data_IF_878237983157
#
_entry.id   IF_878237983157
#
_cell.length_a   1.000
_cell.length_b   1.000
_cell.length_c   1.000
_cell.angle_alpha   90.00
_cell.angle_beta   90.00
_cell.angle_gamma   90.00
#
_symmetry.space_group_name_H-M   'P 1'
#
loop_
_entity.id
_entity.type
_entity.pdbx_description
1 polymer ?
#
# COMPACT_ATOMS: atom_id res chain seq x y z
N UNK A 1 32.16 15.83 -7.57
CA UNK A 1 30.60 16.40 -7.61
C UNK A 1 29.73 15.48 -7.91
N UNK A 2 28.90 15.12 -6.62
CA UNK A 2 27.57 14.55 -6.50
C UNK A 2 26.87 15.11 -5.65
N UNK A 3 27.41 15.52 -4.44
CA UNK A 3 26.31 15.72 -3.19
C UNK A 3 25.64 17.40 -3.85
N UNK A 4 26.39 18.03 -4.23
CA UNK A 4 25.44 19.45 -4.70
C UNK A 4 24.16 19.26 -5.62
N UNK A 5 24.43 18.29 -6.48
CA UNK A 5 23.30 17.44 -7.14
C UNK A 5 21.87 16.51 -6.35
N UNK A 6 22.29 16.40 -5.30
CA UNK A 6 21.81 15.33 -4.67
C UNK A 6 20.95 16.58 -3.39
N UNK A 7 21.20 17.66 -3.07
CA UNK A 7 20.54 18.37 -2.28
C UNK A 7 19.34 18.70 -2.77
N UNK A 8 19.39 19.71 -3.94
CA UNK A 8 18.58 20.04 -5.04
C UNK A 8 17.25 18.75 -5.02
N UNK A 9 17.53 17.68 -5.25
CA UNK A 9 16.86 16.43 -5.62
C UNK A 9 16.39 16.13 -4.14
N UNK A 10 17.06 16.26 -3.19
CA UNK A 10 15.98 16.28 -2.28
C UNK A 10 15.12 16.99 -1.25
N UNK A 11 15.45 18.76 -1.86
CA UNK A 11 14.09 19.24 -1.86
C UNK A 11 13.22 19.19 -2.55
N UNK A 12 13.48 18.89 -3.54
CA UNK A 12 12.35 18.49 -4.76
C UNK A 12 11.81 17.63 -4.21
N UNK A 13 12.17 16.40 -3.68
CA UNK A 13 11.67 14.77 -3.11
C UNK A 13 10.73 15.32 -2.10
N UNK A 14 11.06 16.27 -0.83
CA UNK A 14 10.44 16.92 0.20
C UNK A 14 8.83 17.46 -0.37
N UNK A 15 9.35 18.06 -1.60
CA UNK A 15 8.29 19.07 -2.02
C UNK A 15 6.96 18.21 -2.83
N UNK A 16 7.69 17.13 -3.53
CA UNK A 16 6.46 16.59 -4.40
C UNK A 16 5.62 15.63 -3.27
N UNK A 17 6.75 15.10 -2.01
CA UNK A 17 5.98 13.95 -1.00
C UNK A 17 4.79 14.99 -0.38
N UNK A 18 5.08 16.39 0.27
CA UNK A 18 4.13 17.32 0.76
C UNK A 18 3.06 17.12 -0.39
N UNK A 19 3.24 17.37 -1.90
CA UNK A 19 1.96 17.56 -2.62
C UNK A 19 1.28 16.78 -2.56
N UNK A 20 1.56 15.23 -2.13
CA UNK A 20 1.49 13.47 -2.46
C UNK A 20 0.71 13.39 -0.74
N UNK A 21 0.45 14.50 0.44
CA UNK A 21 0.26 14.21 1.44
C UNK A 21 1.02 12.82 2.19
N UNK A 22 2.60 13.04 1.98
CA UNK A 22 3.05 11.93 2.21
C UNK A 22 3.19 10.40 1.86
N UNK A 23 1.95 10.09 1.43
CA UNK A 23 1.35 8.60 0.99
C UNK A 23 1.94 8.12 0.40
N UNK A 24 2.77 8.76 -0.59
CA UNK A 24 4.20 7.82 -1.89
C UNK A 24 5.31 7.70 -1.02
N UNK A 25 5.27 6.05 -1.20
CA UNK A 25 6.76 5.63 -1.04
C UNK A 25 7.38 5.62 -2.58
N UNK A 26 8.49 4.80 -2.29
CA UNK A 26 9.94 5.08 -2.84
C UNK A 26 8.96 4.76 -4.21
N UNK A 27 8.21 3.28 -4.64
CA UNK A 27 8.12 3.10 -5.97
C UNK A 27 7.11 4.49 -6.78
N UNK A 28 6.02 4.71 -5.97
CA UNK A 28 4.95 6.00 -6.33
C UNK A 28 6.00 7.58 -6.52
N UNK A 29 6.72 7.77 -5.47
CA UNK A 29 7.80 8.67 -5.69
C UNK A 29 8.78 8.97 -6.96
N UNK A 30 9.52 7.61 -7.10
CA UNK A 30 9.41 7.53 -8.80
C UNK A 30 9.35 7.63 -9.92
N UNK A 31 8.39 6.96 -9.98
CA UNK A 31 7.47 7.64 -11.10
C UNK A 31 6.50 8.35 -10.91
N UNK A 32 6.30 9.63 -10.14
CA UNK A 32 6.40 11.19 -10.14
C UNK A 32 7.50 12.04 -10.14
N UNK A 33 8.81 11.16 -9.77
CA UNK A 33 9.82 12.20 -10.35
C UNK A 33 10.26 11.91 -11.89
N UNK A 34 9.95 10.95 -12.46
CA UNK A 34 10.00 10.22 -13.38
C UNK A 34 8.87 11.21 -14.80
N UNK A 35 8.04 11.60 -14.25
CA UNK A 35 6.51 12.50 -15.00
C UNK A 35 7.19 13.62 -15.00
N UNK A 36 7.61 14.11 -13.80
CA UNK A 36 8.20 15.50 -14.25
C UNK A 36 9.34 15.57 -14.72
N UNK A 37 10.10 14.77 -15.80
CA UNK A 37 10.88 14.52 -16.24
C UNK A 37 12.30 14.70 -16.03
N UNK A 38 12.57 14.39 -14.56
CA UNK A 38 13.69 13.53 -13.39
C UNK A 38 14.08 12.36 -13.83
N UNK A 39 15.06 12.14 -14.99
CA UNK A 39 15.55 10.92 -14.96
C UNK A 39 16.83 10.59 -13.53
N UNK A 40 16.18 9.92 -12.56
CA UNK A 40 16.62 9.18 -11.67
C UNK A 40 16.17 7.43 -11.31
N UNK A 41 17.17 6.69 -10.56
CA UNK A 41 16.95 5.26 -10.71
C UNK A 41 15.77 5.18 -9.31
N UNK A 42 15.38 4.13 -8.81
CA UNK A 42 14.27 3.58 -8.30
C UNK A 42 15.26 3.32 -6.89
N UNK A 43 16.63 3.28 -6.94
CA UNK A 43 17.45 3.13 -5.52
C UNK A 43 17.90 4.47 -5.16
N UNK A 44 18.04 5.67 -6.27
CA UNK A 44 18.75 6.75 -6.15
C UNK A 44 17.29 7.44 -5.58
N UNK A 45 16.01 7.09 -5.68
CA UNK A 45 14.70 7.07 -5.31
C UNK A 45 14.68 7.08 -3.80
N UNK A 46 15.29 5.91 -3.57
CA UNK A 46 15.06 5.52 -2.29
C UNK A 46 16.13 6.08 -0.69
N UNK A 47 17.28 6.03 -1.31
CA UNK A 47 18.78 6.87 -0.94
C UNK A 47 18.24 8.40 -0.35
N UNK A 48 17.48 9.23 -1.41
CA UNK A 48 16.77 10.63 -1.83
C UNK A 48 16.02 10.61 -0.64
N UNK A 49 15.00 9.64 -0.68
CA UNK A 49 13.66 9.74 0.69
C UNK A 49 14.56 9.37 1.99
N UNK A 50 15.33 8.76 1.98
CA UNK A 50 16.48 8.51 3.45
C UNK A 50 16.79 9.83 3.64
N UNK A 51 17.95 9.78 3.20
CA UNK A 51 18.65 11.64 3.39
C UNK A 51 17.61 12.44 3.61
N UNK A 52 15.94 12.58 2.88
CA UNK A 52 14.86 13.38 3.06
C UNK A 52 14.24 12.93 4.56
N UNK A 53 15.06 11.84 5.09
CA UNK A 53 13.82 11.33 6.50
C UNK A 53 12.52 11.41 5.86
N UNK A 54 12.26 11.31 4.29
CA UNK A 54 10.43 11.22 4.00
C UNK A 54 10.48 9.72 3.94
N UNK A 55 9.27 9.09 4.11
CA UNK A 55 8.73 7.77 4.34
C UNK A 55 7.52 7.74 3.47
N UNK A 56 6.82 6.72 3.01
CA UNK A 56 5.23 6.37 2.17
C UNK A 56 4.36 5.81 3.49
N UNK A 57 3.27 6.36 3.50
CA UNK A 57 2.38 5.59 4.12
C UNK A 57 2.71 4.03 3.71
N UNK A 58 2.32 3.23 4.49
CA UNK A 58 2.27 1.69 4.46
C UNK A 58 0.87 1.16 4.18
N UNK A 59 0.35 0.13 3.37
CA UNK A 59 -0.83 -0.23 3.82
C UNK A 59 -1.45 -0.17 5.02
N UNK A 60 -2.39 0.12 5.39
CA UNK A 60 -3.43 -0.04 6.41
C UNK A 60 -3.34 -2.07 6.94
N UNK A 61 -3.57 -2.41 7.90
CA UNK A 61 -4.14 -3.66 8.07
C UNK A 61 -5.54 -3.93 7.51
N UNK A 62 -5.39 -4.99 6.40
CA UNK A 62 -6.57 -5.32 6.31
C UNK A 62 -7.52 -5.81 7.12
N UNK A 63 -8.91 -5.31 6.65
CA UNK A 63 -10.25 -5.76 7.58
C UNK A 63 -10.48 -7.01 8.10
N UNK A 64 -10.01 -7.55 8.92
CA UNK A 64 -10.44 -8.99 9.18
C UNK A 64 -12.82 -8.94 9.55
N UNK A 65 -12.31 -10.04 8.00
CA UNK A 65 -13.88 -9.68 7.72
C UNK A 65 -14.47 -10.91 8.57
N UNK A 66 -13.20 -12.14 9.02
CA UNK A 66 -14.22 -13.02 9.68
C UNK A 66 -13.84 -13.62 11.17
N UNK A 67 -14.16 -12.96 12.42
CA UNK A 67 -14.13 -13.35 13.44
C UNK A 67 -15.16 -14.95 13.88
N UNK A 68 -13.92 -15.28 14.60
CA UNK A 68 -14.19 -16.72 15.07
C UNK A 68 -15.69 -16.83 16.24
N UNK A 69 -16.15 -17.01 16.22
CA UNK A 69 -17.95 -16.72 17.08
C UNK A 69 -16.89 -17.26 18.46
N UNK A 70 -17.36 -16.30 20.01
CA UNK A 70 -16.69 -16.61 20.97
C UNK A 70 -17.62 -17.82 21.65
N UNK A 71 -18.71 -18.29 21.16
CA UNK A 71 -19.59 -19.05 22.16
C UNK A 71 -19.71 -20.40 21.65
N UNK A 72 -19.79 -21.71 21.95
CA UNK A 72 -20.54 -22.76 21.25
C UNK A 72 -21.11 -22.87 19.93
N UNK A 73 -20.58 -23.65 19.47
CA UNK A 73 -21.05 -24.06 17.79
C UNK A 73 -22.15 -24.43 18.12
N UNK A 74 -23.31 -23.78 17.80
CA UNK A 74 -24.71 -24.26 18.03
C UNK A 74 -25.42 -24.79 16.78
N UNK A 75 -24.61 -24.20 15.45
CA UNK A 75 -25.09 -24.58 14.32
C UNK A 75 -25.45 -25.95 14.02
N UNK A 76 -26.72 -26.28 14.03
CA UNK A 76 -27.02 -28.08 13.23
C UNK A 76 -26.33 -28.43 12.37
N UNK A 77 -25.43 -29.51 12.36
CA UNK A 77 -24.97 -30.64 11.19
C UNK A 77 -26.18 -30.34 10.70
N UNK A 78 -26.11 -30.13 8.79
CA UNK A 78 -26.67 -29.96 8.16
C UNK A 78 -26.79 -31.25 6.77
N UNK A 79 -25.48 -32.29 7.09
CA UNK A 79 -24.97 -33.28 6.12
C UNK A 79 -25.80 -34.37 6.00
N UNK A 80 -27.01 -34.50 6.95
CA UNK A 80 -27.76 -35.54 6.75
C UNK A 80 -28.83 -35.60 6.43
N UNK A 81 -29.14 -34.19 6.36
CA UNK A 81 -30.51 -33.58 5.57
C UNK A 81 -31.16 -33.99 4.29
N UNK A 82 -32.58 -34.75 4.33
CA UNK A 82 -33.54 -34.93 3.27
C UNK A 82 -33.48 -34.27 2.29
N UNK A 83 -32.51 -33.76 0.85
CA UNK A 83 -32.84 -32.50 0.05
C UNK A 83 -33.94 -33.15 -1.10
N UNK A 84 -34.90 -34.02 -0.85
CA UNK A 84 -36.06 -34.33 -1.11
C UNK A 84 -37.12 -32.92 -2.20
N UNK A 85 -36.84 -32.41 -3.31
CA UNK A 85 -37.87 -31.62 -3.94
C UNK A 85 -38.77 -32.08 -4.63
N UNK A 86 -40.13 -32.30 -4.36
CA UNK A 86 -41.55 -32.28 -5.35
C UNK A 86 -40.91 -31.92 -6.93
N UNK A 87 -40.85 -32.51 -7.82
CA UNK A 87 -40.12 -31.89 -8.83
C UNK A 87 -40.89 -30.84 -9.70
N UNK A 88 -40.53 -30.15 -10.59
CA UNK A 88 -40.85 -28.45 -11.34
C UNK A 88 -42.92 -28.65 -11.69
N UNK A 89 -43.00 -27.80 -11.38
CA UNK A 89 -44.64 -27.75 -12.16
C UNK A 89 -44.34 -27.21 -13.46
#
# INVERSE_FOLDING_TARGET
>A
MRSLRDAALVERITEVHKQNYGVYGICKMWHALRREGIDIGREQTARLMRLAEVSGKGKGRSPVTTHKPKGPETRPDLVGREFQACGPN
#
